data_IF_290855749316
#
_entry.id   IF_290855749316
#
_cell.length_a   1.000
_cell.length_b   1.000
_cell.length_c   1.000
_cell.angle_alpha   90.00
_cell.angle_beta   90.00
_cell.angle_gamma   90.00
#
_symmetry.space_group_name_H-M   'P 1'
#
loop_
_entity.id
_entity.type
_entity.pdbx_description
1 polymer ?
#
# COMPACT_ATOMS: atom_id res chain seq x y z
N UNK A 1 -35.42 -2.25 2.58
CA UNK A 1 -34.08 -2.70 2.29
C UNK A 1 -33.19 -1.83 1.59
N UNK A 2 -33.90 -0.99 0.51
CA UNK A 2 -33.11 -0.23 -0.37
C UNK A 2 -32.63 0.84 0.05
N UNK A 3 -32.49 1.62 0.79
CA UNK A 3 -32.42 2.57 1.68
C UNK A 3 -30.80 2.47 2.34
N UNK A 4 -30.71 0.99 3.48
CA UNK A 4 -29.19 0.96 3.69
C UNK A 4 -28.36 0.65 2.93
N UNK A 5 -28.36 0.17 1.58
CA UNK A 5 -27.55 -0.43 0.41
C UNK A 5 -27.27 0.85 0.08
N UNK A 6 -27.92 1.65 -0.33
CA UNK A 6 -27.85 3.30 -1.05
C UNK A 6 -26.96 3.75 0.01
N UNK A 7 -27.13 4.27 1.67
CA UNK A 7 -26.53 4.54 1.84
C UNK A 7 -24.88 3.90 1.91
N UNK A 8 -24.94 3.10 2.12
CA UNK A 8 -23.70 2.05 2.19
C UNK A 8 -22.70 2.38 1.16
N UNK A 9 -23.56 2.43 -0.22
CA UNK A 9 -22.54 2.82 -1.38
C UNK A 9 -22.21 3.94 -1.51
N UNK A 10 -22.97 4.84 -0.97
CA UNK A 10 -22.57 6.35 -0.78
C UNK A 10 -21.52 6.53 0.12
N UNK A 11 -21.43 6.05 1.31
CA UNK A 11 -20.61 6.51 2.27
C UNK A 11 -18.90 5.50 1.91
N UNK A 12 -19.48 4.51 1.27
CA UNK A 12 -17.94 3.70 0.66
C UNK A 12 -17.50 4.72 -0.64
N UNK A 13 -18.10 5.23 -1.43
CA UNK A 13 -17.65 5.82 -2.97
C UNK A 13 -17.43 7.37 -1.84
N UNK A 14 -17.56 8.09 -1.50
CA UNK A 14 -17.35 9.38 -0.75
C UNK A 14 -15.85 9.04 0.22
N UNK A 15 -16.04 7.97 0.67
CA UNK A 15 -14.84 7.15 1.90
C UNK A 15 -13.56 7.18 0.81
N UNK A 16 -14.17 6.40 -0.35
CA UNK A 16 -12.92 6.54 -1.46
C UNK A 16 -12.38 7.21 -2.16
N UNK A 17 -13.56 8.26 -2.55
CA UNK A 17 -12.27 9.35 -3.20
C UNK A 17 -11.88 10.26 -2.05
N UNK A 18 -12.26 10.69 -0.98
CA UNK A 18 -11.58 11.26 -0.16
C UNK A 18 -10.13 10.44 0.28
N UNK A 19 -10.11 9.01 0.17
CA UNK A 19 -8.85 8.37 0.23
C UNK A 19 -7.63 8.93 -0.24
N UNK A 20 -8.15 8.78 -1.98
CA UNK A 20 -7.79 9.13 -3.19
C UNK A 20 -7.04 10.59 -2.99
N UNK A 21 -8.22 11.56 -3.04
CA UNK A 21 -7.32 12.77 -2.43
C UNK A 21 -6.53 12.84 -1.66
N UNK A 22 -6.86 12.25 -0.15
CA UNK A 22 -5.23 12.46 0.64
C UNK A 22 -3.82 11.49 0.42
N UNK A 23 -4.58 10.31 -0.20
CA UNK A 23 -3.51 9.63 -0.68
C UNK A 23 -2.37 10.21 -1.72
N UNK A 24 -2.79 11.53 -2.56
CA UNK A 24 -2.25 12.13 -3.73
C UNK A 24 -1.49 13.44 -2.97
N UNK A 25 -2.15 13.53 -1.84
CA UNK A 25 -1.55 14.61 -0.91
C UNK A 25 -0.05 14.29 0.16
N UNK A 26 -0.19 12.92 0.25
CA UNK A 26 0.64 12.39 0.89
C UNK A 26 1.70 11.27 0.26
N UNK A 27 1.31 11.20 -1.22
CA UNK A 27 2.22 10.45 -1.79
C UNK A 27 3.85 10.81 -2.03
N UNK A 28 4.00 12.12 -1.97
CA UNK A 28 5.13 12.53 -2.37
C UNK A 28 5.97 12.62 -1.36
N UNK A 29 5.76 12.48 -0.19
CA UNK A 29 6.66 12.08 1.40
C UNK A 29 6.79 10.97 1.54
N UNK A 30 5.50 9.76 1.23
CA UNK A 30 6.02 8.37 1.61
C UNK A 30 6.65 8.01 0.58
N UNK A 31 6.75 8.27 -1.05
CA UNK A 31 7.83 7.98 -1.82
C UNK A 31 9.32 8.43 -1.22
N UNK A 32 9.37 9.50 -1.36
CA UNK A 32 10.61 10.17 0.18
C UNK A 32 11.48 8.83 0.60
N UNK A 33 10.60 8.21 1.44
CA UNK A 33 10.63 7.59 2.56
C UNK A 33 10.95 6.87 2.04
N UNK A 34 10.15 5.79 1.20
CA UNK A 34 10.42 4.44 0.23
C UNK A 34 11.58 4.55 -0.58
N UNK A 35 12.31 5.14 -1.09
CA UNK A 35 13.47 5.38 -1.61
C UNK A 35 14.77 5.48 -0.91
N UNK A 36 14.32 6.37 0.38
CA UNK A 36 15.41 6.38 1.30
C UNK A 36 15.80 4.93 1.82
N UNK A 37 14.68 4.62 2.27
CA UNK A 37 14.55 3.20 3.15
C UNK A 37 15.18 1.66 1.69
N UNK A 38 14.60 2.01 0.72
CA UNK A 38 15.20 0.59 -0.07
C UNK A 38 16.53 1.22 -0.75
N UNK A 39 16.57 2.40 -0.69
CA UNK A 39 18.30 2.80 -1.66
C UNK A 39 19.26 1.73 -1.43
N UNK A 40 19.88 1.83 -0.44
CA UNK A 40 20.72 0.50 0.22
C UNK A 40 21.28 -0.44 -0.46
N UNK A 41 19.64 -1.16 -1.11
CA UNK A 41 19.77 -2.42 -1.69
C UNK A 41 18.90 -2.45 -3.07
N UNK A 42 18.93 -0.97 -3.96
CA UNK A 42 18.45 -0.60 -4.92
C UNK A 42 19.73 -1.01 -5.54
N UNK A 43 19.80 -2.17 -6.92
CA UNK A 43 21.03 -2.05 -7.90
C UNK A 43 21.28 -1.13 -8.56
N UNK A 44 20.18 -0.09 -9.20
CA UNK A 44 20.20 0.70 -10.66
C UNK A 44 20.79 2.39 -9.82
N UNK A 45 21.12 2.62 -8.25
CA UNK A 45 21.50 3.57 -7.43
C UNK A 45 23.00 2.69 -7.24
N UNK A 46 23.99 3.38 -8.18
CA UNK A 46 25.46 3.16 -7.71
C UNK A 46 25.58 3.74 -6.41
N UNK A 47 26.65 3.46 -5.24
CA UNK A 47 27.05 3.51 -3.73
C UNK A 47 27.19 4.92 -3.88
N UNK A 48 28.00 5.84 -5.11
CA UNK A 48 28.38 7.19 -5.18
C UNK A 48 26.84 7.98 -5.49
N UNK A 49 26.25 7.44 -6.31
CA UNK A 49 24.63 8.42 -6.13
C UNK A 49 23.65 8.18 -5.13
N UNK A 50 23.98 8.12 -3.73
CA UNK A 50 23.29 7.65 -2.84
C UNK A 50 22.66 9.32 -2.85
N UNK A 51 21.50 9.19 -2.53
CA UNK A 51 20.62 10.60 -1.71
C UNK A 51 21.09 10.67 -0.29
N UNK A 52 21.95 11.98 -0.24
CA UNK A 52 22.23 12.07 1.20
C UNK A 52 21.39 12.42 2.25
N UNK A 53 20.20 12.50 1.78
CA UNK A 53 19.01 12.75 3.14
C UNK A 53 17.71 13.26 2.23
N UNK A 54 16.87 13.53 2.73
CA UNK A 54 15.07 13.89 2.36
C UNK A 54 15.85 15.03 1.64
N UNK A 55 16.12 16.06 1.67
CA UNK A 55 16.35 17.24 1.27
C UNK A 55 16.70 17.35 0.14
N UNK A 56 18.04 16.47 -0.23
CA UNK A 56 18.98 15.99 -1.43
C UNK A 56 17.74 14.96 -2.00
N UNK A 57 16.87 14.28 -2.03
CA UNK A 57 15.90 13.78 -2.77
C UNK A 57 15.01 14.08 -2.98
N UNK A 58 14.01 15.10 -2.21
CA UNK A 58 13.34 16.10 -2.82
C UNK A 58 13.51 17.36 -4.47
N UNK A 59 15.13 17.51 -4.48
CA UNK A 59 15.23 18.46 -4.94
C UNK A 59 16.06 17.99 -6.30
N UNK A 60 16.33 16.92 -5.98
CA UNK A 60 17.14 16.24 -7.47
C UNK A 60 15.86 15.24 -8.16
N UNK A 61 14.88 14.42 -7.46
CA UNK A 61 14.26 13.56 -7.84
C UNK A 61 13.73 14.41 -9.35
N UNK A 62 12.65 15.25 -8.93
CA UNK A 62 12.01 16.20 -10.23
C UNK A 62 12.50 16.57 -11.15
N UNK A 63 14.45 17.00 -11.03
CA UNK A 63 15.25 17.26 -11.83
C UNK A 63 15.81 15.83 -12.68
N UNK A 64 15.82 14.76 -12.39
CA UNK A 64 16.31 13.56 -12.93
C UNK A 64 15.27 13.22 -13.97
N UNK A 65 13.91 12.71 -13.24
CA UNK A 65 12.73 12.05 -13.70
C UNK A 65 11.55 12.47 -13.64
N UNK A 66 11.34 14.14 -13.44
CA UNK A 66 10.09 15.27 -13.53
C UNK A 66 9.31 14.92 -12.21
N UNK A 67 8.44 16.10 -12.65
CA UNK A 67 6.97 16.38 -11.35
C UNK A 67 6.26 15.14 -11.17
N UNK A 68 6.00 14.28 -12.39
CA UNK A 68 5.15 13.44 -12.33
C UNK A 68 5.72 11.76 -11.67
N UNK A 69 6.73 12.19 -11.53
CA UNK A 69 7.14 10.66 -10.81
C UNK A 69 6.59 10.56 -9.49
N UNK A 70 6.24 11.33 -8.88
CA UNK A 70 6.23 11.92 -7.45
C UNK A 70 4.53 10.85 -7.48
N UNK A 71 3.99 10.59 -8.47
CA UNK A 71 2.37 10.29 -8.78
C UNK A 71 2.33 8.90 -8.98
N UNK A 72 3.62 8.06 -9.20
CA UNK A 72 4.08 7.29 -9.87
C UNK A 72 3.48 5.69 -8.86
N UNK A 73 2.74 4.84 -8.68
CA UNK A 73 2.05 3.85 -7.88
C UNK A 73 0.96 4.31 -7.25
N UNK A 74 0.54 5.53 -7.63
CA UNK A 74 -0.95 6.49 -6.71
C UNK A 74 -1.67 5.03 -7.52
N UNK A 75 -1.94 4.63 -8.73
CA UNK A 75 -3.04 3.67 -9.27
C UNK A 75 -3.47 2.14 -8.78
N UNK A 76 -2.21 1.43 -8.08
CA UNK A 76 -1.96 0.77 -7.04
C UNK A 76 -3.13 0.61 -6.05
N UNK A 77 -1.97 2.24 -5.51
CA UNK A 77 -2.80 2.82 -3.75
C UNK A 77 -4.01 2.56 -3.86
N UNK A 78 -5.05 3.62 -4.91
CA UNK A 78 -6.23 3.40 -4.89
C UNK A 78 -7.49 2.08 -4.94
N UNK A 79 -6.99 1.00 -6.37
CA UNK A 79 -7.18 -0.16 -6.20
C UNK A 79 -7.09 -1.19 -4.86
N UNK A 80 -6.12 -0.71 -3.80
CA UNK A 80 -6.19 -1.09 -2.75
C UNK A 80 -7.06 -1.02 -1.85
N UNK A 81 -7.75 0.32 -2.09
CA UNK A 81 -8.54 0.55 -0.97
C UNK A 81 -9.61 -0.02 -1.27
N UNK A 82 -9.74 -0.63 -1.74
CA UNK A 82 -11.11 -1.35 -2.14
C UNK A 82 -11.44 -2.68 -1.59
N UNK A 83 -10.47 -3.61 -2.18
CA UNK A 83 -10.71 -4.76 -1.28
C UNK A 83 -10.18 -4.99 -0.36
N UNK A 84 -9.41 -4.32 0.29
CA UNK A 84 -9.07 -3.92 1.70
C UNK A 84 -10.30 -3.55 2.88
N UNK A 85 -11.24 -2.31 2.02
CA UNK A 85 -12.51 -2.28 2.91
C UNK A 85 -13.55 -3.21 2.45
N UNK A 86 -13.78 -3.95 1.65
CA UNK A 86 -14.43 -5.10 1.48
C UNK A 86 -14.08 -5.90 2.64
N UNK A 87 -12.68 -6.49 3.00
CA UNK A 87 -12.58 -7.58 3.48
C UNK A 87 -12.47 -7.13 4.65
N UNK A 88 -12.05 -5.81 5.51
CA UNK A 88 -12.71 -5.21 6.53
C UNK A 88 -13.90 -5.69 7.11
N UNK A 89 -14.84 -5.30 5.82
CA UNK A 89 -16.31 -5.56 6.25
C UNK A 89 -16.85 -6.80 6.89
N UNK A 90 -16.01 -7.82 5.79
CA UNK A 90 -16.48 -9.22 5.70
C UNK A 90 -16.35 -9.80 7.30
N UNK A 91 -14.54 -9.19 7.49
CA UNK A 91 -14.51 -9.95 8.52
C UNK A 91 -13.96 -9.28 10.12
N UNK A 92 -13.93 -7.97 9.78
CA UNK A 92 -13.51 -7.43 11.36
C UNK A 92 -14.94 -7.37 12.20
N UNK A 93 -15.93 -7.48 12.20
CA UNK A 93 -17.08 -8.05 12.99
C UNK A 93 -16.80 -9.66 13.55
N UNK A 94 -16.57 -10.20 12.37
CA UNK A 94 -16.47 -11.85 13.15
C UNK A 94 -15.27 -11.89 13.77
N UNK A 95 -13.97 -11.83 13.85
CA UNK A 95 -13.23 -11.41 14.04
C UNK A 95 -13.14 -10.87 16.04
N UNK A 96 -14.26 -9.37 15.88
CA UNK A 96 -13.96 -9.27 17.11
C UNK A 96 -14.51 -9.58 17.54
N UNK A 97 -15.81 -10.60 17.31
CA UNK A 97 -16.92 -11.16 17.71
C UNK A 97 -15.96 -13.04 18.56
N UNK A 98 -15.63 -13.10 17.36
CA UNK A 98 -15.06 -14.15 18.20
C UNK A 98 -13.64 -14.06 19.01
N UNK A 99 -12.88 -13.17 19.15
CA UNK A 99 -11.64 -13.22 19.92
C UNK A 99 -11.88 -12.04 21.15
N UNK A 100 -12.94 -11.01 20.85
CA UNK A 100 -13.15 -10.62 22.58
C UNK A 100 -14.89 -10.34 22.69
N UNK A 101 -15.41 -11.50 22.21
CA UNK A 101 -16.64 -12.10 22.89
C UNK A 101 -17.05 -12.49 23.92
N UNK A 102 -17.31 -11.32 24.61
CA UNK A 102 -17.19 -12.14 26.68
C UNK A 102 -16.61 -11.35 27.08
N UNK A 103 -15.52 -10.47 26.95
CA UNK A 103 -14.27 -10.15 27.59
C UNK A 103 -14.33 -8.64 27.82
N UNK A 104 -14.55 -8.72 29.18
CA UNK A 104 -14.60 -7.05 29.47
C UNK A 104 -13.49 -6.31 29.81
N UNK A 105 -13.67 -4.85 29.16
CA UNK A 105 -12.38 -4.04 29.27
C UNK A 105 -11.79 -3.61 30.77
N UNK A 106 -12.77 -3.74 31.13
CA UNK A 106 -12.67 -3.08 32.80
C UNK A 106 -11.57 -3.90 33.42
N UNK A 107 -12.76 -5.49 33.47
CA UNK A 107 -11.93 -6.55 34.91
C UNK A 107 -10.32 -7.31 33.99
N UNK A 108 -10.32 -7.21 32.65
CA UNK A 108 -9.64 -8.09 32.10
C UNK A 108 -8.87 -7.50 31.04
N UNK A 109 -7.54 -6.43 31.20
CA UNK A 109 -7.36 -5.55 30.44
C UNK A 109 -5.88 -6.52 29.03
N UNK A 110 -5.45 -7.02 29.99
CA UNK A 110 -4.57 -7.80 29.36
C UNK A 110 -5.18 -9.06 28.02
N UNK A 111 -6.01 -9.80 28.49
CA UNK A 111 -7.40 -10.48 27.78
C UNK A 111 -7.76 -9.63 26.59
N UNK A 112 -8.37 -8.78 27.02
CA UNK A 112 -8.83 -7.35 26.43
C UNK A 112 -7.65 -7.06 25.14
N UNK A 113 -6.35 -7.02 25.66
CA UNK A 113 -4.81 -6.44 24.78
C UNK A 113 -4.92 -7.76 24.04
N UNK A 114 -4.75 -8.75 24.21
CA UNK A 114 -4.44 -10.22 23.64
C UNK A 114 -5.61 -10.10 22.88
N UNK A 115 -6.61 -10.22 23.11
CA UNK A 115 -7.74 -10.40 21.87
C UNK A 115 -8.27 -9.53 20.79
N UNK A 116 -7.46 -8.17 21.08
CA UNK A 116 -7.52 -7.09 20.24
C UNK A 116 -6.50 -7.32 18.88
N UNK A 117 -5.00 -7.82 19.85
CA UNK A 117 -3.88 -7.69 19.02
C UNK A 117 -4.26 -8.60 17.82
N UNK A 118 -4.68 -10.18 18.81
CA UNK A 118 -4.88 -11.17 17.69
C UNK A 118 -6.23 -11.03 16.84
N UNK A 119 -7.53 -10.36 17.31
CA UNK A 119 -8.06 -9.84 15.85
C UNK A 119 -8.12 -9.14 14.88
N UNK A 120 -6.78 -8.14 15.38
CA UNK A 120 -6.60 -7.29 14.53
C UNK A 120 -5.47 -8.07 13.24
N UNK A 121 -4.45 -9.22 13.53
CA UNK A 121 -3.62 -9.97 12.78
C UNK A 121 -4.35 -10.52 12.42
N UNK A 122 -5.42 -11.75 12.56
CA UNK A 122 -6.53 -12.33 12.00
C UNK A 122 -7.11 -12.32 10.87
N UNK A 123 -7.79 -10.46 11.14
CA UNK A 123 -7.65 -10.17 9.85
C UNK A 123 -6.87 -9.16 9.19
N UNK A 124 -6.32 -9.12 9.56
CA UNK A 124 -5.05 -8.51 8.31
C UNK A 124 -4.56 -9.67 7.53
N UNK A 125 -4.12 -11.02 7.85
CA UNK A 125 -3.93 -12.16 7.26
C UNK A 125 -4.69 -12.26 6.03
N UNK A 126 -5.65 -12.39 5.90
CA UNK A 126 -6.52 -12.86 4.80
C UNK A 126 -6.71 -11.31 3.61
N UNK A 127 -6.50 -10.20 4.63
CA UNK A 127 -6.35 -9.12 3.61
C UNK A 127 -5.18 -9.05 3.12
N UNK A 128 -4.09 -9.51 3.33
CA UNK A 128 -2.40 -9.28 3.07
C UNK A 128 -2.81 -10.35 1.63
N UNK A 129 -3.60 -11.45 1.57
CA UNK A 129 -3.25 -12.68 0.60
C UNK A 129 -3.61 -12.25 -0.42
N UNK A 130 -4.40 -10.85 -0.58
CA UNK A 130 -5.36 -10.32 -1.70
C UNK A 130 -4.58 -8.99 -1.92
N UNK A 131 -4.41 -8.39 -1.13
CA UNK A 131 -3.53 -7.01 -1.41
C UNK A 131 -2.15 -6.98 -1.30
N UNK A 132 -1.27 -7.72 -1.19
CA UNK A 132 0.21 -7.85 -0.93
C UNK A 132 0.74 -7.91 -2.48
N UNK A 133 0.32 -8.58 -3.83
CA UNK A 133 0.56 -7.97 -4.57
C UNK A 133 0.62 -6.93 -5.60
N UNK A 134 -0.41 -5.87 -4.87
CA UNK A 134 -0.39 -4.57 -5.55
C UNK A 134 0.59 -3.60 -4.54
N UNK A 135 0.67 -4.08 -3.32
CA UNK A 135 1.74 -3.32 -1.98
C UNK A 135 3.24 -3.62 -3.36
N UNK A 136 3.28 -4.76 -3.33
CA UNK A 136 4.46 -5.30 -4.15
C UNK A 136 4.76 -4.79 -5.28
N UNK A 137 3.44 -4.69 -6.08
CA UNK A 137 3.54 -3.52 -7.27
C UNK A 137 4.04 -2.35 -7.40
N UNK A 138 3.06 -1.35 -6.31
CA UNK A 138 3.26 0.00 -5.84
C UNK A 138 4.58 0.00 -5.27
N UNK A 139 5.37 -0.71 -4.51
CA UNK A 139 6.78 -0.23 -3.95
C UNK A 139 7.83 -0.59 -5.27
N UNK A 140 7.91 -1.54 -6.00
CA UNK A 140 8.41 -1.73 -7.69
C UNK A 140 8.17 -0.52 -8.26
N UNK A 141 6.86 -0.13 -8.39
CA UNK A 141 7.02 1.19 -9.26
C UNK A 141 7.37 2.14 -8.70
N UNK A 142 7.48 2.72 -7.37
CA UNK A 142 7.76 4.01 -6.57
C UNK A 142 9.28 3.75 -6.45
N UNK A 143 10.14 2.51 -6.67
CA UNK A 143 11.39 2.61 -6.24
C UNK A 143 12.23 2.30 -7.84
N UNK A 144 11.50 2.29 -8.97
CA UNK A 144 12.34 2.44 -9.99
C UNK A 144 12.19 3.83 -10.74
N UNK A 145 13.88 4.00 -10.42
CA UNK A 145 14.06 5.08 -10.89
C UNK A 145 14.67 5.37 -12.18
N UNK A 146 13.92 4.72 -13.06
CA UNK A 146 14.67 4.87 -14.55
C UNK A 146 13.79 6.26 -15.13
N UNK A 147 14.52 6.90 -15.91
CA UNK A 147 14.41 8.01 -16.79
C UNK A 147 13.10 7.47 -17.89
N UNK A 148 11.89 8.63 -18.04
CA UNK A 148 11.12 7.95 -18.74
C UNK A 148 11.42 7.32 -20.43
N UNK A 149 10.94 6.56 -21.26
CA UNK A 149 11.50 6.02 -21.98
C UNK A 149 12.35 3.82 -21.61
N UNK A 150 12.96 3.71 -22.64
CA UNK A 150 13.99 2.98 -22.28
C UNK A 150 14.51 2.24 -21.28
N UNK A 151 15.02 2.85 -20.07
CA UNK A 151 15.45 2.95 -18.75
C UNK A 151 14.59 2.50 -17.60
N UNK A 152 13.17 2.80 -17.87
CA UNK A 152 12.37 2.15 -16.84
C UNK A 152 12.08 1.00 -16.95
N UNK A 153 12.41 0.17 -15.56
CA UNK A 153 12.11 -1.40 -15.86
C UNK A 153 10.87 -1.96 -15.91
N UNK A 154 9.81 -1.11 -15.16
CA UNK A 154 8.23 -1.19 -15.71
C UNK A 154 7.41 -0.32 -16.91
N UNK A 155 6.56 -0.16 -17.43
CA UNK A 155 5.95 1.03 -17.86
C UNK A 155 4.91 1.15 -17.24
N UNK A 156 4.27 -0.02 -16.34
CA UNK A 156 2.96 0.49 -15.65
C UNK A 156 2.37 -0.68 -14.29
N UNK A 157 1.48 -0.71 -14.01
CA UNK A 157 1.07 -2.00 -13.15
C UNK A 157 0.77 -3.27 -14.03
N UNK A 158 0.16 -3.47 -14.99
CA UNK A 158 0.41 -4.79 -15.59
C UNK A 158 1.35 -5.04 -16.18
N UNK A 159 2.61 -4.20 -16.69
CA UNK A 159 3.79 -4.59 -16.93
C UNK A 159 5.06 -5.40 -16.10
N UNK A 160 4.34 -4.16 -14.93
CA UNK A 160 5.14 -4.98 -13.55
C UNK A 160 4.71 -6.19 -13.43
N UNK A 161 3.51 -6.29 -12.65
CA UNK A 161 3.03 -7.71 -12.70
C UNK A 161 3.10 -8.75 -13.44
N UNK A 162 3.23 -8.46 -14.97
CA UNK A 162 3.66 -9.56 -15.85
C UNK A 162 5.03 -9.96 -16.48
N UNK A 163 6.05 -9.24 -15.72
CA UNK A 163 7.35 -9.32 -15.65
C UNK A 163 8.11 -9.60 -14.28
N UNK A 164 6.96 -9.61 -13.08
CA UNK A 164 7.51 -9.99 -11.54
C UNK A 164 6.93 -11.51 -11.80
N UNK A 165 5.77 -12.08 -12.22
CA UNK A 165 5.17 -13.38 -12.49
C UNK A 165 6.14 -14.38 -13.66
N UNK A 166 6.44 -13.96 -14.74
CA UNK A 166 7.65 -13.95 -15.69
C UNK A 166 8.95 -14.29 -14.86
N UNK A 167 9.29 -13.65 -14.03
CA UNK A 167 10.79 -13.70 -13.30
C UNK A 167 11.14 -14.63 -12.14
N UNK A 168 9.61 -14.37 -11.68
CA UNK A 168 9.61 -14.87 -10.19
C UNK A 168 8.63 -16.19 -10.20
N UNK A 169 7.72 -16.44 -10.86
CA UNK A 169 6.43 -16.97 -10.64
C UNK A 169 5.44 -16.60 -9.44
N UNK A 170 4.82 -17.62 -8.94
CA UNK A 170 4.02 -16.95 -8.44
C UNK A 170 4.27 -17.15 -6.28
N UNK A 171 5.57 -16.99 -6.79
CA UNK A 171 6.48 -16.39 -5.05
C UNK A 171 7.49 -15.25 -5.44
N UNK A 172 6.97 -14.57 -6.48
CA UNK A 172 8.05 -13.13 -6.93
C UNK A 172 6.70 -12.07 -6.01
N UNK A 173 5.15 -12.07 -5.67
CA UNK A 173 4.95 -11.25 -5.40
C UNK A 173 4.40 -11.69 -3.72
N UNK A 174 4.82 -12.66 -3.47
CA UNK A 174 4.60 -12.65 -2.05
C UNK A 174 6.20 -13.84 -1.37
#
# INVERSE_FOLDING_TARGET
MTDGSMSFTKDFLEGGVAAVDLQDIVEPIHWVRLLLQVHSAHRQITADKQYKGIINCVVHIPMEQGVPCFQRGNLPNGIKYFPTQVLNFAFKDTYKQSFLGGVDKRTQFWHYFAGNLASSGAAAAPSLCFVYPLDFVYTHLTVDVGKAGAEKKSQGLSDCQVKDYKSGGMRGPY
#
